data_IF_536959786385
#
_entry.id   IF_536959786385
#
_cell.length_a   1.000
_cell.length_b   1.000
_cell.length_c   1.000
_cell.angle_alpha   90.00
_cell.angle_beta   90.00
_cell.angle_gamma   90.00
#
_symmetry.space_group_name_H-M   'P 1'
#
loop_
_entity.id
_entity.type
_entity.pdbx_description
1 polymer ?
#
# COMPACT_ATOMS: atom_id res chain seq x y z
N UNK A 1 6.12 -8.98 6.31
CA UNK A 1 7.54 -8.51 5.39
C UNK A 1 6.69 -7.51 4.13
N UNK A 2 7.42 -6.45 3.72
CA UNK A 2 7.14 -5.32 2.90
C UNK A 2 6.86 -5.93 1.78
N UNK A 3 5.72 -6.30 0.40
CA UNK A 3 5.72 -6.75 -0.44
C UNK A 3 5.58 -5.90 -1.91
N UNK A 4 4.95 -4.23 -1.50
CA UNK A 4 4.72 -3.70 -1.85
C UNK A 4 4.55 -2.02 -1.63
N UNK A 5 5.24 -1.11 -2.33
CA UNK A 5 4.73 0.22 -1.15
C UNK A 5 4.49 1.20 -2.65
N UNK A 6 3.80 1.88 -2.55
CA UNK A 6 3.15 3.13 -3.51
C UNK A 6 3.02 4.32 -3.26
N UNK A 7 3.18 5.15 -3.76
CA UNK A 7 2.76 6.71 -3.30
C UNK A 7 2.00 6.95 -4.13
N UNK A 8 0.83 7.92 -4.21
CA UNK A 8 -0.18 9.36 -4.49
C UNK A 8 0.52 9.98 -5.43
N UNK A 9 0.97 10.05 -6.82
CA UNK A 9 1.29 10.87 -7.75
C UNK A 9 0.98 12.27 -7.65
N UNK A 10 -0.47 12.50 -7.24
CA UNK A 10 -0.99 13.69 -7.34
C UNK A 10 -0.59 14.32 -5.54
N UNK A 11 -0.64 13.11 -4.90
CA UNK A 11 0.10 13.84 -3.02
C UNK A 11 0.84 12.74 -2.74
N UNK A 12 2.03 13.38 -2.90
CA UNK A 12 3.05 12.11 -2.52
C UNK A 12 3.40 11.45 -1.25
N UNK A 13 3.51 12.07 -0.36
CA UNK A 13 3.26 12.08 1.52
C UNK A 13 1.96 10.73 1.61
N UNK A 14 0.96 10.63 0.59
CA UNK A 14 0.00 9.61 0.72
C UNK A 14 0.70 8.69 0.17
N UNK A 15 0.86 7.13 0.77
CA UNK A 15 1.45 6.26 0.96
C UNK A 15 0.81 4.86 1.47
N UNK A 16 0.82 3.84 0.42
CA UNK A 16 -0.26 2.75 0.04
C UNK A 16 0.89 1.41 0.48
N UNK A 17 1.32 0.64 1.61
CA UNK A 17 1.92 -0.04 1.95
C UNK A 17 1.35 -1.42 1.82
N UNK A 18 1.75 -2.26 0.86
CA UNK A 18 1.29 -3.58 1.30
C UNK A 18 2.12 -4.61 2.14
N UNK A 19 1.51 -5.48 2.47
CA UNK A 19 2.59 -6.52 3.79
C UNK A 19 1.76 -8.25 2.84
N UNK A 20 3.32 -8.75 3.01
CA UNK A 20 2.78 -10.59 2.68
C UNK A 20 1.91 -11.15 3.01
N UNK A 21 1.73 -10.34 4.42
CA UNK A 21 0.54 -11.21 5.16
C UNK A 21 -0.76 -11.08 3.82
N UNK A 22 -1.15 -10.26 3.67
CA UNK A 22 -2.25 -9.38 2.68
C UNK A 22 -2.85 -8.83 3.41
N UNK A 23 -2.43 -7.22 4.19
CA UNK A 23 -2.82 -6.60 4.78
C UNK A 23 -2.60 -4.85 4.00
N UNK A 24 -3.26 -4.25 3.82
CA UNK A 24 -2.26 -3.27 3.44
C UNK A 24 -3.03 -1.98 4.47
N UNK A 25 -2.18 -0.69 4.32
CA UNK A 25 -1.63 0.06 5.36
C UNK A 25 -1.21 1.13 4.11
N UNK A 26 -2.28 2.27 5.00
CA UNK A 26 -2.13 3.48 4.26
C UNK A 26 -1.02 4.68 5.44
N UNK A 27 -0.55 5.53 5.06
CA UNK A 27 -0.32 6.89 5.34
C UNK A 27 -0.62 7.86 4.44
N UNK A 28 -1.25 9.09 5.08
CA UNK A 28 -1.08 10.74 4.51
C UNK A 28 -0.35 11.48 4.38
N UNK A 29 0.81 11.16 5.52
CA UNK A 29 2.02 12.20 6.05
C UNK A 29 3.04 11.32 6.10
N UNK A 30 3.46 11.15 5.11
CA UNK A 30 4.99 10.60 4.60
C UNK A 30 5.44 9.39 5.75
N UNK A 31 4.58 8.20 6.21
CA UNK A 31 4.76 7.42 7.22
C UNK A 31 5.13 7.88 8.76
N UNK A 32 4.28 9.28 9.05
CA UNK A 32 4.46 9.49 10.80
C UNK A 32 3.66 8.96 11.15
N UNK A 33 2.17 8.37 10.21
CA UNK A 33 1.20 7.69 11.07
C UNK A 33 0.75 6.82 10.49
N UNK A 34 0.30 5.26 10.50
CA UNK A 34 -0.06 4.72 9.81
C UNK A 34 -1.39 3.79 9.87
N UNK A 35 -2.39 4.01 9.24
CA UNK A 35 -3.91 3.55 9.23
C UNK A 35 -4.16 2.01 8.57
N UNK A 36 -5.00 1.03 9.26
CA UNK A 36 -5.53 -0.36 8.26
C UNK A 36 -5.99 -0.08 6.94
N UNK A 37 -5.98 -0.52 5.71
CA UNK A 37 -7.10 0.26 4.83
C UNK A 37 -7.69 -1.12 4.47
N UNK A 38 -6.81 -2.13 4.96
CA UNK A 38 -7.88 -3.93 4.58
C UNK A 38 -6.67 -4.80 5.89
N UNK A 39 -7.88 -5.86 6.11
CA UNK A 39 -6.70 -7.14 7.12
C UNK A 39 -6.52 -8.00 6.51
N UNK A 40 -7.80 -8.29 5.28
CA UNK A 40 -7.66 -9.90 4.35
C UNK A 40 -7.53 -9.54 2.89
N UNK A 41 -6.95 -8.69 2.06
CA UNK A 41 -6.98 -9.08 0.67
C UNK A 41 -6.32 -10.82 0.42
N UNK A 42 -7.61 -11.45 -0.41
CA UNK A 42 -7.15 -12.97 -0.31
C UNK A 42 -6.20 -12.88 -2.07
N UNK A 43 -6.29 -12.25 -2.62
CA UNK A 43 -5.15 -11.94 -3.43
C UNK A 43 -5.16 -9.90 -4.00
N UNK A 44 -4.27 -9.62 -3.41
CA UNK A 44 -3.55 -8.68 -4.19
C UNK A 44 -3.33 -8.89 -5.35
N UNK A 45 -4.21 -9.00 -6.63
CA UNK A 45 -3.88 -9.21 -8.33
C UNK A 45 -3.25 -7.61 -8.08
N UNK A 46 -1.64 -8.42 -8.50
CA UNK A 46 -0.91 -7.95 -9.61
C UNK A 46 -1.59 -6.87 -10.76
N UNK A 47 -2.38 -5.88 -10.77
CA UNK A 47 -2.96 -5.16 -11.72
C UNK A 47 -1.76 -4.79 -12.77
N UNK A 48 -1.28 -5.68 -13.37
CA UNK A 48 -0.33 -5.19 -15.08
C UNK A 48 0.73 -5.01 -14.91
N UNK A 49 2.11 -6.06 -15.74
CA UNK A 49 2.83 -5.02 -15.85
C UNK A 49 2.60 -4.09 -16.79
N UNK A 50 3.13 -3.00 -16.61
CA UNK A 50 3.33 -1.49 -17.80
C UNK A 50 4.06 -2.58 -19.15
N UNK A 51 3.99 -2.50 -20.25
CA UNK A 51 4.88 -3.11 -21.41
C UNK A 51 5.41 -1.80 -22.23
#
# INVERSE_FOLDING_TARGET
MIADLRHDPAAPDNVIMALTSGELWVTPNAGAFWMPLSRQIRAARKLCPVA
#
